data_IF_079144547594
#
_entry.id   IF_079144547594
#
_cell.length_a   1.000
_cell.length_b   1.000
_cell.length_c   1.000
_cell.angle_alpha   90.00
_cell.angle_beta   90.00
_cell.angle_gamma   90.00
#
_symmetry.space_group_name_H-M   'P 1'
#
loop_
_entity.id
_entity.type
_entity.pdbx_description
1 polymer ?
#
# COMPACT_ATOMS: atom_id res chain seq x y z
N UNK A 1 -19.76 5.75 17.53
CA UNK A 1 -18.20 4.88 17.26
C UNK A 1 -17.53 4.93 15.91
N UNK A 2 -16.98 5.61 15.23
CA UNK A 2 -16.87 6.01 14.10
C UNK A 2 -15.58 5.10 13.92
N UNK A 3 -15.41 4.25 13.02
CA UNK A 3 -14.15 3.42 12.05
C UNK A 3 -13.74 4.52 11.60
N UNK A 4 -12.68 5.04 11.45
CA UNK A 4 -11.89 5.96 10.84
C UNK A 4 -10.58 5.42 9.96
N UNK A 5 -11.17 5.91 8.11
CA UNK A 5 -10.55 5.10 7.53
C UNK A 5 -9.84 6.30 6.33
N UNK A 6 -8.23 5.78 6.08
CA UNK A 6 -7.70 6.17 5.37
C UNK A 6 -7.86 5.21 3.87
N UNK A 7 -8.18 5.99 2.47
CA UNK A 7 -8.77 5.61 1.45
C UNK A 7 -8.13 6.31 0.54
N UNK A 8 -6.80 6.22 -0.13
CA UNK A 8 -6.13 7.03 -0.89
C UNK A 8 -4.47 6.24 -2.05
N UNK A 9 -4.52 6.97 -2.59
CA UNK A 9 -3.31 6.40 -3.47
C UNK A 9 -2.04 7.12 -2.55
N UNK A 10 -1.23 5.66 -2.74
CA UNK A 10 0.17 6.33 -2.56
C UNK A 10 1.46 6.08 -3.48
N UNK A 11 1.96 7.26 -3.55
CA UNK A 11 3.40 7.23 -4.51
C UNK A 11 4.43 6.31 -4.30
N UNK A 12 4.88 5.47 -5.11
CA UNK A 12 6.15 4.41 -4.37
C UNK A 12 6.73 3.91 -5.77
N UNK A 13 8.04 4.75 -5.73
CA UNK A 13 8.88 4.59 -6.90
C UNK A 13 8.77 5.51 -8.49
N UNK A 14 7.84 6.39 -7.72
CA UNK A 14 6.76 7.17 -8.94
C UNK A 14 5.52 6.43 -9.75
N UNK A 15 5.11 5.73 -9.45
CA UNK A 15 3.90 5.14 -9.17
C UNK A 15 3.34 5.06 -7.92
N UNK A 16 1.51 5.75 -8.27
CA UNK A 16 0.22 5.57 -7.99
C UNK A 16 -0.47 4.22 -7.42
N UNK A 17 -0.63 3.57 -6.26
CA UNK A 17 -0.97 2.66 -5.68
C UNK A 17 -2.35 3.03 -4.82
N UNK A 18 -3.12 2.79 -4.95
CA UNK A 18 -4.49 2.87 -4.30
C UNK A 18 -4.11 1.80 -2.73
N UNK A 19 -4.34 2.27 -1.69
CA UNK A 19 -4.31 1.99 -0.40
C UNK A 19 -5.40 2.07 0.52
N UNK A 20 -6.07 1.37 1.13
CA UNK A 20 -6.79 1.76 1.92
C UNK A 20 -6.29 1.18 3.37
N UNK A 21 -6.28 2.20 4.68
CA UNK A 21 -6.55 1.59 5.91
C UNK A 21 -7.28 2.34 7.04
N UNK A 22 -8.07 0.59 7.48
CA UNK A 22 -9.23 0.60 8.22
C UNK A 22 -8.33 0.91 9.90
N UNK A 23 -9.04 1.61 10.03
CA UNK A 23 -8.73 2.34 11.88
C UNK A 23 -9.93 1.64 12.59
N UNK A 24 -9.83 0.41 13.55
CA UNK A 24 -11.60 0.70 14.06
C UNK A 24 -11.39 1.06 15.24
N UNK A 25 -10.41 1.88 15.78
CA UNK A 25 -9.89 2.44 16.84
C UNK A 25 -9.29 3.46 16.63
N UNK A 26 -9.19 5.07 16.26
CA UNK A 26 -8.10 6.06 16.08
C UNK A 26 -7.07 6.29 17.24
N UNK A 27 -7.43 5.59 18.29
CA UNK A 27 -6.46 5.90 19.18
C UNK A 27 -5.15 4.71 19.22
N UNK A 28 -5.68 3.46 18.48
CA UNK A 28 -4.85 2.31 18.26
C UNK A 28 -4.58 1.71 17.01
N UNK A 29 -3.68 1.58 15.99
CA UNK A 29 -3.37 1.13 15.02
C UNK A 29 -2.85 -0.40 15.49
N UNK A 30 -3.39 -0.86 16.16
CA UNK A 30 -2.62 -2.71 16.35
C UNK A 30 -3.78 -3.48 16.11
N UNK A 31 -5.30 -2.71 16.11
CA UNK A 31 -6.54 -3.92 15.22
C UNK A 31 -6.41 -3.33 13.94
N UNK A 32 -5.53 -2.02 13.11
CA UNK A 32 -5.84 -1.52 12.36
C UNK A 32 -5.50 -3.04 10.65
N UNK A 33 -6.45 -2.33 9.68
CA UNK A 33 -6.54 -3.33 8.41
C UNK A 33 -5.59 -2.85 7.11
N UNK A 34 -4.88 -3.12 6.70
CA UNK A 34 -3.88 -2.28 6.24
C UNK A 34 -4.41 -3.43 4.11
N UNK A 35 -5.48 -2.90 3.20
CA UNK A 35 -5.52 -3.17 2.30
C UNK A 35 -4.86 -2.54 0.71
N UNK A 36 -4.08 -2.72 -0.04
CA UNK A 36 -3.59 -2.47 -1.14
C UNK A 36 -3.94 -3.15 -2.43
N UNK A 37 -3.66 -2.78 -3.83
CA UNK A 37 -3.94 -3.19 -5.02
C UNK A 37 -2.62 -4.50 -5.09
N UNK A 38 -3.69 -5.58 -5.51
CA UNK A 38 -3.15 -7.14 -5.92
C UNK A 38 -1.84 -7.18 -6.16
N UNK A 39 -1.23 -5.98 -7.04
CA UNK A 39 -0.04 -6.30 -7.48
C UNK A 39 1.12 -5.42 -6.61
N UNK A 40 0.98 -4.71 -5.86
CA UNK A 40 1.53 -4.39 -4.18
C UNK A 40 1.26 -5.18 -3.37
N UNK A 41 0.55 -5.64 -3.00
CA UNK A 41 -0.07 -6.76 -2.18
C UNK A 41 0.71 -7.77 -2.19
N UNK A 42 1.16 -8.58 -3.83
CA UNK A 42 2.21 -9.51 -4.38
C UNK A 42 3.61 -9.21 -3.90
N UNK A 43 4.04 -7.99 -4.70
CA UNK A 43 5.50 -7.78 -3.93
C UNK A 43 5.65 -7.50 -2.45
N UNK A 44 4.74 -7.06 -1.72
CA UNK A 44 5.11 -7.05 -0.12
C UNK A 44 4.70 -8.49 0.70
N UNK A 45 4.27 -9.49 -0.52
CA UNK A 45 4.35 -10.60 0.59
C UNK A 45 5.22 -10.84 1.82
N UNK A 46 6.85 -10.96 1.50
CA UNK A 46 7.45 -11.50 1.92
C UNK A 46 7.42 -10.55 3.30
N UNK A 47 7.34 -9.37 3.15
CA UNK A 47 7.08 -8.19 4.45
C UNK A 47 6.24 -8.23 5.35
N UNK A 48 4.75 -8.91 4.55
CA UNK A 48 4.21 -8.70 5.99
C UNK A 48 4.34 -8.73 7.64
N UNK A 49 4.69 -9.20 8.13
CA UNK A 49 5.48 -9.47 9.30
C UNK A 49 6.00 -8.45 9.35
N UNK A 50 6.54 -7.74 8.94
CA UNK A 50 7.19 -6.41 9.20
C UNK A 50 6.41 -5.37 9.15
N UNK A 51 5.23 -5.30 8.19
CA UNK A 51 4.42 -4.07 8.12
C UNK A 51 3.68 -4.23 9.11
N UNK A 52 2.94 -5.52 9.48
CA UNK A 52 2.47 -5.42 10.83
C UNK A 52 2.71 -5.06 11.92
N UNK A 53 4.63 -5.13 11.85
CA UNK A 53 4.71 -4.78 13.30
C UNK A 53 5.24 -3.25 13.46
N UNK A 54 5.17 -2.66 12.04
CA UNK A 54 5.04 -1.10 11.80
C UNK A 54 3.98 -0.64 12.00
N UNK A 55 2.43 -0.66 11.83
CA UNK A 55 1.40 -0.89 11.79
C UNK A 55 0.92 -0.75 13.68
N UNK A 56 1.73 -1.78 14.60
CA UNK A 56 1.27 -2.02 15.62
C UNK A 56 1.95 -0.67 16.37
N UNK A 57 3.26 0.01 16.50
CA UNK A 57 4.53 0.45 16.26
C UNK A 57 3.94 1.96 16.24
N UNK A 58 3.18 2.48 15.23
CA UNK A 58 2.94 3.80 14.76
C UNK A 58 2.15 4.60 15.36
N UNK A 59 2.49 5.37 15.90
CA UNK A 59 1.30 6.40 16.85
C UNK A 59 0.05 7.04 15.94
N UNK A 60 0.26 7.48 14.66
CA UNK A 60 -0.76 7.85 13.74
C UNK A 60 -0.64 6.97 12.77
N UNK A 61 -2.46 7.19 12.15
CA UNK A 61 -1.97 6.85 10.30
C UNK A 61 -0.85 7.82 9.25
N UNK A 62 -0.67 8.76 9.84
CA UNK A 62 0.00 9.66 8.54
C UNK A 62 1.48 9.34 9.16
N UNK A 63 2.02 8.58 10.08
CA UNK A 63 3.52 7.89 10.69
C UNK A 63 3.17 6.75 9.44
N UNK A 64 2.35 5.31 9.82
CA UNK A 64 2.18 4.34 9.47
C UNK A 64 2.68 4.32 7.92
N UNK A 65 1.66 5.25 7.21
CA UNK A 65 1.79 5.54 5.57
C UNK A 65 3.14 5.87 5.10
N UNK A 66 3.92 7.02 5.80
CA UNK A 66 5.15 7.15 5.47
C UNK A 66 6.15 5.84 5.58
N UNK A 67 6.23 5.53 6.84
CA UNK A 67 7.09 4.18 6.92
C UNK A 67 6.50 2.89 5.90
N UNK A 68 5.29 2.81 5.43
CA UNK A 68 4.72 1.52 4.82
C UNK A 68 5.71 2.16 3.31
N UNK A 69 5.20 3.27 2.90
CA UNK A 69 6.27 3.66 1.49
C UNK A 69 7.77 3.46 1.48
N UNK A 70 8.39 3.39 2.78
CA UNK A 70 9.47 2.83 3.00
C UNK A 70 9.61 1.52 2.52
N UNK A 71 8.79 0.89 3.18
CA UNK A 71 9.31 -0.57 3.42
C UNK A 71 9.01 -1.00 1.75
N UNK A 72 7.62 -0.31 1.16
CA UNK A 72 7.26 -0.95 -0.63
C UNK A 72 8.70 -0.52 -1.34
N UNK A 73 9.24 0.55 -0.98
CA UNK A 73 9.79 1.39 -1.82
C UNK A 73 11.64 0.51 -1.60
N UNK A 74 11.52 0.21 -0.58
CA UNK A 74 12.92 -0.77 -0.02
C UNK A 74 12.05 -2.30 -1.38
N UNK A 75 11.37 -3.31 -1.32
CA UNK A 75 10.90 -4.06 -1.51
C UNK A 75 11.65 -4.63 -2.96
N UNK A 76 10.65 -3.27 -3.63
CA UNK A 76 10.35 -2.87 -5.37
C UNK A 76 11.94 -2.78 -5.71
N UNK A 77 12.76 -1.74 -5.17
CA UNK A 77 13.91 -1.71 -5.88
C UNK A 77 15.10 -3.25 -5.28
N UNK A 78 14.88 -3.95 -4.67
CA UNK A 78 15.45 -4.94 -4.26
C UNK A 78 14.45 -6.30 -5.28
N UNK A 79 13.90 -6.37 -5.58
CA UNK A 79 12.91 -6.94 -6.64
C UNK A 79 13.58 -6.68 -7.90
N UNK A 80 14.63 -7.62 -8.50
CA UNK A 80 15.62 -7.39 -9.97
C UNK A 80 13.82 -6.54 -11.25
N UNK A 81 14.90 -5.55 -11.86
CA UNK A 81 13.62 -5.07 -12.65
C UNK A 81 13.48 -6.00 -13.27
N UNK A 82 11.79 -6.05 -13.44
CA UNK A 82 11.16 -6.68 -14.63
C UNK A 82 11.31 -6.24 -15.83
N UNK A 83 11.88 -7.15 -17.05
CA UNK A 83 12.32 -6.52 -18.04
C UNK A 83 11.51 -5.37 -18.56
N UNK A 84 12.61 -4.40 -18.68
CA UNK A 84 11.98 -3.25 -19.14
C UNK A 84 10.84 -2.33 -20.02
N UNK A 85 9.99 -2.99 -19.97
CA UNK A 85 8.74 -2.86 -21.34
C UNK A 85 7.60 -2.17 -20.25
N UNK A 86 7.71 -2.20 -18.88
CA UNK A 86 6.76 -1.40 -18.05
C UNK A 86 7.15 0.29 -18.01
N UNK A 87 7.62 0.79 -19.02
CA UNK A 87 7.62 2.22 -18.57
C UNK A 87 6.16 3.04 -18.27
N UNK A 88 6.47 4.29 -17.88
CA UNK A 88 5.06 4.80 -16.94
C UNK A 88 4.04 4.98 -17.81
N UNK A 89 4.35 4.58 -18.94
CA UNK A 89 2.74 4.54 -19.30
C UNK A 89 2.17 3.09 -19.76
N UNK A 90 2.85 2.10 -18.99
CA UNK A 90 2.23 1.17 -19.09
C UNK A 90 1.51 0.83 -17.56
N UNK A 91 1.82 1.13 -16.58
CA UNK A 91 0.89 1.95 -15.25
C UNK A 91 -0.12 2.20 -15.25
N UNK A 92 -0.09 3.40 -16.51
CA UNK A 92 -1.26 3.86 -16.49
C UNK A 92 -2.77 3.34 -17.46
N UNK A 93 -2.06 2.19 -18.25
CA UNK A 93 -3.04 1.40 -18.55
C UNK A 93 -3.66 0.54 -17.40
N UNK A 94 -3.04 -0.34 -16.73
CA UNK A 94 -3.35 -0.96 -15.52
C UNK A 94 -4.13 -0.37 -14.36
N UNK A 95 -4.37 0.86 -14.65
CA UNK A 95 -5.22 1.50 -13.41
C UNK A 95 -6.71 2.00 -14.35
N UNK A 96 -6.64 1.55 -15.19
CA UNK A 96 -8.34 1.72 -16.53
C UNK A 96 -8.70 0.32 -16.02
N UNK A 97 -7.70 -0.87 -16.20
CA UNK A 97 -8.52 -1.91 -15.84
C UNK A 97 -8.68 -2.70 -14.31
N UNK A 98 -7.65 -1.96 -13.46
CA UNK A 98 -8.42 -1.96 -11.80
C UNK A 98 -9.38 -1.26 -11.65
N UNK A 99 -9.61 0.07 -12.03
CA UNK A 99 -11.25 0.21 -12.18
C UNK A 99 -12.10 0.20 -12.07
N UNK A 100 -12.04 -1.15 -13.01
CA UNK A 100 -13.20 -2.17 -13.15
C UNK A 100 -13.36 -2.90 -11.80
N UNK A 101 -12.34 -3.47 -11.24
CA UNK A 101 -12.37 -5.01 -10.25
C UNK A 101 -12.77 -4.51 -8.83
N UNK A 102 -13.30 -2.77 -8.74
CA UNK A 102 -13.35 -2.33 -7.43
C UNK A 102 -14.67 -1.83 -7.34
N UNK A 103 -15.65 -1.64 -8.15
CA UNK A 103 -17.08 -1.94 -8.53
C UNK A 103 -18.15 -2.83 -8.45
N UNK A 104 -17.84 -4.06 -7.65
CA UNK A 104 -18.56 -5.24 -7.62
C UNK A 104 -18.87 -5.31 -5.93
#
# INVERSE_FOLDING_TARGET
NGISKYSGFLTILGCSYKVCLEVPDESNLSSARLECEWKLQHRLTHKISLIEQRLKKSKNVVTFLKDFVLIAESCLKTSQPEPEVWSKHSCDMLQQIEEIGWKS
#
